data_IF_594731122247
#
_entry.id   IF_594731122247
#
_cell.length_a   1.000
_cell.length_b   1.000
_cell.length_c   1.000
_cell.angle_alpha   90.00
_cell.angle_beta   90.00
_cell.angle_gamma   90.00
#
_symmetry.space_group_name_H-M   'P 1'
#
loop_
_entity.id
_entity.type
_entity.pdbx_description
1 polymer ?
#
# COMPACT_ATOMS: atom_id res chain seq x y z
N UNK A 1 0.66 5.81 -22.24
CA UNK A 1 0.31 5.47 -20.96
C UNK A 1 -0.22 6.59 -20.27
N UNK A 2 0.54 7.86 -21.06
CA UNK A 2 -0.79 9.33 -20.55
C UNK A 2 -2.37 8.94 -20.73
N UNK A 3 -2.99 8.24 -21.59
CA UNK A 3 -4.27 7.99 -21.51
C UNK A 3 -4.93 7.11 -20.83
N UNK A 4 -4.29 5.82 -21.02
CA UNK A 4 -4.62 5.11 -20.00
C UNK A 4 -4.51 5.30 -18.12
N UNK A 5 -3.80 6.11 -18.00
CA UNK A 5 -3.82 6.61 -16.53
C UNK A 5 -5.07 7.50 -16.37
N UNK A 6 -5.13 8.30 -17.24
CA UNK A 6 -6.51 9.45 -17.74
C UNK A 6 -8.10 8.55 -17.52
N UNK A 7 -7.80 7.40 -18.34
CA UNK A 7 -9.15 6.60 -17.97
C UNK A 7 -9.66 6.30 -16.93
N UNK A 8 -8.54 5.66 -16.32
CA UNK A 8 -8.37 4.67 -15.12
C UNK A 8 -8.92 5.90 -14.00
N UNK A 9 -8.32 7.13 -14.03
CA UNK A 9 -8.75 8.34 -13.40
C UNK A 9 -10.18 8.23 -13.25
N UNK A 10 -10.71 8.63 -14.39
CA UNK A 10 -11.92 9.13 -14.38
C UNK A 10 -12.84 7.87 -14.17
N UNK A 11 -12.84 6.65 -14.70
CA UNK A 11 -13.36 5.79 -14.04
C UNK A 11 -13.46 5.45 -12.51
N UNK A 12 -12.29 5.71 -11.81
CA UNK A 12 -12.31 5.41 -10.36
C UNK A 12 -12.47 7.03 -9.78
N UNK A 13 -12.87 7.75 -10.73
CA UNK A 13 -13.76 9.08 -10.09
C UNK A 13 -15.07 8.82 -10.36
N UNK A 14 -15.84 8.51 -11.00
CA UNK A 14 -17.08 8.25 -11.09
C UNK A 14 -17.93 7.03 -10.16
N UNK A 15 -16.63 6.19 -9.37
CA UNK A 15 -17.60 5.04 -8.74
C UNK A 15 -17.44 5.55 -7.45
N UNK A 16 -17.35 7.53 -7.27
CA UNK A 16 -17.37 7.88 -5.75
C UNK A 16 -16.52 6.67 -4.54
N UNK A 17 -17.33 6.44 -3.59
CA UNK A 17 -16.81 6.02 -2.65
C UNK A 17 -15.97 4.26 -2.98
N UNK A 18 -16.44 3.84 -3.87
CA UNK A 18 -15.86 2.68 -4.32
C UNK A 18 -14.81 2.83 -5.28
N UNK A 19 -14.51 4.19 -6.12
CA UNK A 19 -13.43 4.37 -6.21
C UNK A 19 -11.96 4.85 -5.58
N UNK A 20 -12.16 5.46 -4.53
CA UNK A 20 -11.55 5.79 -3.26
C UNK A 20 -10.95 4.58 -3.11
N UNK A 21 -11.93 3.15 -2.90
CA UNK A 21 -11.70 2.61 -2.08
C UNK A 21 -10.43 1.27 -3.13
N UNK A 22 -11.13 0.95 -4.37
CA UNK A 22 -10.10 0.27 -5.05
C UNK A 22 -8.51 1.76 -5.06
N UNK A 23 -9.07 2.72 -5.43
CA UNK A 23 -7.58 3.76 -6.00
C UNK A 23 -6.84 3.14 -4.83
N UNK A 24 -6.91 3.43 -3.40
CA UNK A 24 -6.08 3.00 -2.28
C UNK A 24 -5.76 1.34 -2.17
N UNK A 25 -6.44 0.52 -2.93
CA UNK A 25 -6.47 -0.83 -2.70
C UNK A 25 -5.40 -1.35 -3.71
N UNK A 26 -5.11 -0.22 -4.78
CA UNK A 26 -4.38 -1.23 -6.01
C UNK A 26 -2.73 -0.29 -5.89
N UNK A 27 -3.10 0.35 -5.17
CA UNK A 27 -1.68 1.39 -5.09
C UNK A 27 -1.13 2.31 -6.71
N UNK A 28 -1.71 2.62 -7.55
CA UNK A 28 -1.45 2.82 -8.60
C UNK A 28 -1.07 4.38 -8.81
N UNK A 29 -1.99 5.07 -7.70
CA UNK A 29 -1.52 6.25 -7.99
C UNK A 29 -1.69 6.82 -6.56
N UNK A 30 -0.05 7.51 -6.15
CA UNK A 30 -0.44 7.68 -4.64
C UNK A 30 -1.35 8.39 -3.94
N UNK A 31 -1.56 7.69 -2.67
CA UNK A 31 -2.90 7.63 -2.08
C UNK A 31 -2.76 9.21 -1.74
N UNK A 32 -2.19 10.20 -1.48
CA UNK A 32 -2.50 11.55 -0.85
C UNK A 32 -3.51 11.62 -2.05
N UNK A 33 -2.82 12.14 -3.45
CA UNK A 33 -4.04 12.25 -4.59
C UNK A 33 -5.39 11.70 -4.40
N UNK A 34 -5.33 10.71 -4.50
CA UNK A 34 -6.78 10.15 -3.84
C UNK A 34 -7.39 10.39 -2.78
N UNK A 35 -7.06 10.69 -1.40
CA UNK A 35 -7.46 11.59 0.04
C UNK A 35 -7.97 12.59 -0.72
N UNK A 36 -6.91 13.36 -1.39
CA UNK A 36 -7.03 15.03 -2.28
C UNK A 36 -8.28 15.25 -2.73
N UNK A 37 -8.49 13.90 -3.71
CA UNK A 37 -9.82 14.07 -4.39
C UNK A 37 -11.04 13.48 -3.59
N UNK A 38 -11.13 12.66 -2.45
CA UNK A 38 -12.02 12.20 -1.91
C UNK A 38 -12.57 13.09 -1.15
N UNK A 39 -11.30 14.14 -0.85
CA UNK A 39 -12.00 15.34 -0.07
C UNK A 39 -12.53 16.66 -0.74
N UNK A 40 -12.24 16.50 -1.86
CA UNK A 40 -13.13 17.65 -3.00
C UNK A 40 -14.19 16.84 -3.53
N UNK A 41 -14.67 15.75 -3.61
CA UNK A 41 -15.93 15.51 -3.50
C UNK A 41 -17.01 15.35 -2.25
N UNK A 42 -16.46 15.54 -1.25
CA UNK A 42 -17.21 15.76 0.14
C UNK A 42 -17.56 16.91 0.03
N UNK A 43 -16.73 17.81 -0.36
CA UNK A 43 -16.98 19.05 -0.21
C UNK A 43 -17.56 19.68 -1.34
N UNK A 44 -18.24 18.91 -1.97
CA UNK A 44 -19.06 19.12 -3.10
C UNK A 44 -20.80 18.63 -3.13
N UNK A 45 -20.71 17.60 -1.55
CA UNK A 45 -22.09 16.90 -0.94
C UNK A 45 -21.97 15.69 -2.02
N UNK A 46 -21.20 15.37 -2.86
CA UNK A 46 -21.67 14.22 -3.99
C UNK A 46 -21.22 12.91 -2.64
N UNK A 47 -20.04 12.78 -2.17
CA UNK A 47 -20.06 12.04 -0.84
C UNK A 47 -20.11 12.41 0.26
N UNK A 48 -20.46 11.53 1.16
CA UNK A 48 -20.64 11.92 2.98
C UNK A 48 -19.22 11.66 3.01
N UNK A 49 -19.00 12.71 4.34
CA UNK A 49 -17.73 12.60 4.80
C UNK A 49 -17.04 11.11 5.97
N UNK A 50 -18.70 10.66 6.03
CA UNK A 50 -18.04 9.18 6.88
C UNK A 50 -18.02 7.79 5.87
N UNK A 51 -18.59 8.29 4.91
CA UNK A 51 -18.65 6.66 4.09
C UNK A 51 -17.26 6.95 3.46
N UNK A 52 -16.87 8.19 3.16
CA UNK A 52 -15.33 8.17 2.59
C UNK A 52 -14.65 7.76 2.94
N UNK A 53 -14.47 8.02 4.77
CA UNK A 53 -13.56 7.46 6.01
C UNK A 53 -13.64 5.87 5.51
N UNK A 54 -14.73 5.66 5.91
CA UNK A 54 -14.73 3.85 5.71
C UNK A 54 -14.44 3.43 4.91
N UNK A 55 -14.69 3.76 2.89
CA UNK A 55 -14.24 3.42 2.09
C UNK A 55 -12.52 3.48 2.00
N UNK A 56 -12.22 4.44 2.51
CA UNK A 56 -10.52 4.84 2.20
C UNK A 56 -9.87 3.97 3.51
N UNK A 57 -10.29 3.46 4.74
CA UNK A 57 -9.79 2.65 5.95
C UNK A 57 -10.34 1.14 5.40
N UNK A 58 -11.33 1.17 4.80
CA UNK A 58 -11.18 -0.46 4.09
C UNK A 58 -10.46 -0.46 2.96
N UNK A 59 -10.35 0.32 1.59
CA UNK A 59 -9.59 -0.16 0.83
C UNK A 59 -7.69 0.03 1.54
N UNK A 60 -7.35 0.88 2.18
CA UNK A 60 -5.83 1.03 2.94
C UNK A 60 -5.53 -0.51 3.52
N UNK A 61 -7.03 -0.93 4.24
CA UNK A 61 -6.70 -2.09 5.00
C UNK A 61 -6.49 -3.33 4.35
N UNK A 62 -7.18 -3.50 3.52
CA UNK A 62 -6.71 -4.24 2.21
C UNK A 62 -5.42 -4.86 1.44
N UNK A 63 -5.41 -3.19 1.02
CA UNK A 63 -4.06 -3.25 0.51
C UNK A 63 -3.12 -3.85 1.21
N UNK A 64 -2.89 -3.79 2.52
CA UNK A 64 -2.31 -3.72 3.96
C UNK A 64 -2.32 -5.52 3.67
N UNK A 65 -3.47 -5.74 3.96
CA UNK A 65 -3.87 -7.08 3.83
C UNK A 65 -2.54 -7.99 2.54
N UNK A 66 -3.36 -7.42 1.74
CA UNK A 66 -3.00 -8.41 0.56
C UNK A 66 -0.99 -7.98 0.51
N UNK A 67 -0.25 -7.41 0.45
CA UNK A 67 1.24 -7.30 0.87
C UNK A 67 1.43 -8.39 2.30
N UNK A 68 0.92 -8.43 2.99
CA UNK A 68 1.26 -9.19 3.89
C UNK A 68 0.93 -11.03 3.70
N UNK A 69 0.39 -11.04 3.64
CA UNK A 69 -0.46 -12.30 2.39
C UNK A 69 1.10 -12.54 1.55
N UNK A 70 1.55 -11.78 0.90
CA UNK A 70 2.45 -11.93 0.07
C UNK A 70 3.78 -12.11 0.15
N UNK A 71 4.28 -11.44 1.69
CA UNK A 71 5.10 -11.58 2.50
C UNK A 71 4.81 -12.89 2.84
N UNK A 72 4.31 -13.10 3.44
CA UNK A 72 4.05 -14.03 4.57
C UNK A 72 4.44 -15.35 3.25
N UNK A 73 3.17 -15.59 2.26
CA UNK A 73 3.39 -17.04 2.32
C UNK A 73 4.71 -17.32 0.69
N UNK A 74 5.06 -15.94 -0.10
CA UNK A 74 5.88 -15.31 -0.62
C UNK A 74 7.72 -15.09 -0.17
N UNK A 75 7.73 -14.63 0.96
CA UNK A 75 8.98 -14.19 1.88
C UNK A 75 10.22 -15.70 1.68
N UNK A 76 10.20 -16.26 2.48
CA UNK A 76 11.45 -17.34 2.44
C UNK A 76 11.56 -17.94 1.24
N UNK A 77 10.55 -18.54 1.13
CA UNK A 77 10.67 -19.74 -0.13
C UNK A 77 10.92 -19.37 -1.60
N UNK A 78 10.24 -18.52 -1.76
CA UNK A 78 10.10 -17.26 -2.73
C UNK A 78 11.67 -16.91 -3.17
N UNK A 79 11.83 -16.09 -1.97
CA UNK A 79 13.64 -15.50 -1.81
C UNK A 79 14.41 -16.28 -2.34
N UNK A 80 14.45 -17.77 -1.53
CA UNK A 80 15.35 -18.66 -2.01
C UNK A 80 15.30 -19.54 -3.02
N UNK A 81 14.26 -19.29 -3.95
CA UNK A 81 13.96 -20.06 -4.88
C UNK A 81 14.87 -18.99 -6.27
N UNK A 82 14.40 -17.56 -6.02
CA UNK A 82 14.38 -16.20 -7.26
C UNK A 82 15.64 -15.17 -6.79
N UNK A 83 15.86 -15.37 -5.42
CA UNK A 83 16.74 -14.18 -4.82
C UNK A 83 18.10 -13.89 -5.36
N UNK A 84 18.20 -14.61 -6.19
CA UNK A 84 19.63 -14.59 -6.85
C UNK A 84 19.99 -13.55 -8.24
N UNK A 85 18.21 -13.52 -8.37
CA UNK A 85 17.85 -12.88 -10.02
C UNK A 85 17.55 -11.40 -9.36
N UNK A 86 16.89 -10.94 -8.27
CA UNK A 86 16.92 -10.01 -7.40
C UNK A 86 18.22 -9.63 -6.75
N UNK A 87 19.56 -10.26 -6.99
CA UNK A 87 20.74 -9.80 -6.31
C UNK A 87 20.71 -10.06 -4.91
N UNK A 88 19.81 -10.67 -4.03
CA UNK A 88 19.24 -10.87 -2.52
C UNK A 88 20.56 -11.91 -2.22
N UNK A 89 21.84 -11.56 -1.36
CA UNK A 89 22.48 -12.78 -0.72
C UNK A 89 22.02 -13.14 0.80
N UNK A 90 22.17 -14.80 0.84
CA UNK A 90 21.45 -15.42 1.57
C UNK A 90 21.71 -14.53 3.17
N UNK A 91 22.98 -14.42 2.93
CA UNK A 91 23.38 -13.43 4.66
C UNK A 91 23.02 -12.10 4.75
N UNK A 92 22.28 -11.89 3.96
CA UNK A 92 21.17 -10.50 4.17
C UNK A 92 19.84 -11.31 4.86
N UNK A 93 19.51 -12.28 4.24
CA UNK A 93 18.10 -12.92 4.84
C UNK A 93 18.14 -12.79 5.91
N UNK A 94 19.69 -13.62 6.96
CA UNK A 94 19.57 -14.34 8.01
C UNK A 94 20.22 -13.18 8.74
N UNK A 95 20.57 -12.43 8.28
CA UNK A 95 20.86 -11.00 9.10
C UNK A 95 19.60 -10.15 9.48
N UNK A 96 18.64 -9.97 8.50
CA UNK A 96 17.24 -9.21 8.78
C UNK A 96 16.11 -10.55 9.38
N UNK A 97 16.76 -11.50 9.47
CA UNK A 97 15.61 -12.43 10.66
C UNK A 97 15.85 -12.27 12.19
N UNK A 98 17.52 -12.09 12.19
CA UNK A 98 18.29 -12.01 13.33
C UNK A 98 17.47 -10.54 13.91
N UNK A 99 17.44 -9.30 13.78
CA UNK A 99 17.07 -7.94 13.66
C UNK A 99 15.26 -8.06 14.11
N UNK A 100 14.76 -8.66 13.23
CA UNK A 100 13.11 -8.98 13.09
C UNK A 100 12.89 -9.74 14.40
N UNK A 101 13.54 -11.04 15.10
CA UNK A 101 13.67 -11.67 16.15
C UNK A 101 13.93 -10.83 17.35
N UNK A 102 15.14 -9.63 17.45
CA UNK A 102 15.75 -9.13 18.38
C UNK A 102 14.64 -7.59 18.74
N UNK A 103 13.96 -7.19 17.23
CA UNK A 103 13.51 -5.69 17.56
C UNK A 103 12.23 -5.63 16.77
N UNK A 104 11.74 -6.74 15.84
CA UNK A 104 10.52 -6.55 15.37
C UNK A 104 9.44 -5.73 15.49
N UNK A 105 8.18 -5.46 16.51
CA UNK A 105 7.04 -4.56 15.90
C UNK A 105 7.68 -3.26 16.77
N UNK A 106 8.67 -3.19 17.66
CA UNK A 106 9.24 -1.76 18.11
C UNK A 106 10.16 -1.36 16.89
N UNK A 107 11.05 -2.34 16.30
CA UNK A 107 11.97 -2.16 14.65
C UNK A 107 10.85 -1.50 13.77
N UNK A 108 10.09 -1.98 13.78
CA UNK A 108 9.18 -1.52 12.22
C UNK A 108 8.71 -0.01 12.83
N UNK A 109 8.07 -0.35 14.13
CA UNK A 109 7.38 1.22 14.47
C UNK A 109 8.30 2.09 14.18
N UNK A 110 9.70 2.04 14.72
CA UNK A 110 10.57 2.80 14.78
C UNK A 110 10.88 3.69 13.37
N UNK A 111 11.12 2.25 12.32
CA UNK A 111 10.96 2.49 11.09
C UNK A 111 10.52 3.56 10.37
N UNK A 112 9.01 3.82 10.44
CA UNK A 112 8.23 4.14 10.12
C UNK A 112 8.33 5.71 10.07
N UNK A 113 9.30 6.02 11.33
CA UNK A 113 9.74 7.86 11.02
C UNK A 113 10.93 7.70 10.66
N UNK A 114 11.44 7.17 10.02
CA UNK A 114 12.84 7.07 9.61
C UNK A 114 12.37 7.24 8.19
N UNK A 115 12.55 8.79 7.60
CA UNK A 115 12.34 9.34 5.96
C UNK A 115 13.52 8.33 5.16
N UNK A 116 13.16 7.69 4.10
CA UNK A 116 13.85 6.84 3.19
C UNK A 116 13.59 5.14 3.52
N UNK A 117 13.36 4.64 4.69
CA UNK A 117 13.04 3.25 4.87
C UNK A 117 11.45 2.81 4.96
N UNK A 118 10.61 3.81 5.42
CA UNK A 118 8.77 4.20 5.13
C UNK A 118 9.12 3.85 4.09
N UNK A 119 8.27 2.37 3.70
CA UNK A 119 7.21 1.52 2.90
C UNK A 119 6.01 2.42 2.63
N UNK A 120 6.08 3.04 1.36
CA UNK A 120 4.85 3.58 0.85
C UNK A 120 4.06 2.60 1.30
#
# INVERSE_FOLDING_TARGET
>A
MHEFIQSIFTFLADLGYIGIALALMIEVIPSEIVLAYAGYLVSREEISFVGAVIAGTIGGTIAQLFLYWMGYYGGRPFLDKYGKYLLIKKKHLDLSEQWFEKYGSGGIFSARFISGVRPA
#
